data_IF_199214252605
#
_entry.id   IF_199214252605
#
_cell.length_a   1.000
_cell.length_b   1.000
_cell.length_c   1.000
_cell.angle_alpha   90.00
_cell.angle_beta   90.00
_cell.angle_gamma   90.00
#
_symmetry.space_group_name_H-M   'P 1'
#
loop_
_entity.id
_entity.type
_entity.pdbx_description
1 polymer ?
#
# COMPACT_ATOMS: atom_id res chain seq x y z
N UNK A 1 -13.48 2.78 6.22
CA UNK A 1 -12.87 3.37 8.01
C UNK A 1 -11.81 4.33 7.27
N UNK A 2 -10.96 4.74 8.00
CA UNK A 2 -9.55 5.98 7.73
C UNK A 2 -8.51 5.05 7.34
N UNK A 3 -7.69 5.27 6.31
CA UNK A 3 -6.60 4.41 6.26
C UNK A 3 -4.92 5.19 7.00
N UNK A 4 -4.21 4.72 7.73
CA UNK A 4 -3.14 4.86 8.55
C UNK A 4 -1.59 4.92 8.03
N UNK A 5 -0.80 5.86 8.00
CA UNK A 5 0.39 6.50 7.74
C UNK A 5 1.18 6.33 8.98
N UNK A 6 2.29 5.77 9.24
CA UNK A 6 3.14 5.15 10.22
C UNK A 6 4.60 5.86 8.92
N UNK A 7 5.02 6.84 9.90
CA UNK A 7 6.34 7.69 9.95
C UNK A 7 7.34 7.69 10.89
N UNK A 8 8.63 7.76 10.70
CA UNK A 8 9.69 8.19 11.78
C UNK A 8 10.43 6.28 11.98
N UNK A 9 10.99 6.63 13.25
CA UNK A 9 11.82 5.48 13.99
C UNK A 9 10.65 4.04 14.36
N UNK A 10 11.43 3.09 13.71
CA UNK A 10 10.37 1.81 14.24
C UNK A 10 8.78 1.47 13.31
N UNK A 11 8.62 2.43 12.42
CA UNK A 11 7.47 2.06 11.75
C UNK A 11 6.85 0.91 11.44
N UNK A 12 8.26 -0.12 10.60
CA UNK A 12 7.67 -1.24 9.83
C UNK A 12 7.18 -2.21 11.44
N UNK A 13 8.05 -2.35 12.46
CA UNK A 13 7.62 -2.68 13.86
C UNK A 13 6.39 -2.63 13.76
N UNK A 14 5.95 -1.23 14.32
CA UNK A 14 4.73 -1.35 14.73
C UNK A 14 3.52 -1.28 13.84
N UNK A 15 3.82 -1.48 12.57
CA UNK A 15 2.79 -1.80 11.15
C UNK A 15 2.58 -3.24 11.80
N UNK A 16 3.42 -4.16 12.11
CA UNK A 16 3.14 -5.44 12.34
C UNK A 16 2.74 -5.92 13.50
N UNK A 17 3.19 -5.57 14.50
CA UNK A 17 2.83 -5.17 15.73
C UNK A 17 0.98 -5.17 15.51
N UNK A 18 0.54 -3.89 15.10
CA UNK A 18 -0.63 -3.72 14.94
C UNK A 18 -1.95 -4.53 14.13
N UNK A 19 -0.82 -5.41 13.00
CA UNK A 19 -1.82 -5.89 12.49
C UNK A 19 -1.50 -7.46 13.22
N UNK A 20 -0.73 -7.97 13.77
CA UNK A 20 -0.61 -9.09 14.71
C UNK A 20 -1.55 -9.12 15.95
N UNK A 21 -1.33 -7.86 16.82
CA UNK A 21 -2.38 -7.64 17.82
C UNK A 21 -4.05 -7.31 17.63
N UNK A 22 -4.24 -6.95 16.64
CA UNK A 22 -5.24 -6.29 15.99
C UNK A 22 -5.91 -6.83 14.82
N UNK A 23 -6.06 -8.10 14.57
CA UNK A 23 -5.95 -8.41 13.04
C UNK A 23 -7.50 -8.08 12.66
N UNK A 24 -8.68 -7.90 13.49
CA UNK A 24 -9.86 -7.40 13.28
C UNK A 24 -9.83 -5.98 12.64
N UNK A 25 -9.40 -4.86 13.11
CA UNK A 25 -9.29 -3.77 12.93
C UNK A 25 -7.93 -3.36 12.13
N UNK A 26 -6.93 -3.85 11.79
CA UNK A 26 -5.87 -3.40 11.18
C UNK A 26 -5.50 -4.72 9.82
N UNK A 27 -5.33 -4.08 8.89
CA UNK A 27 -4.45 -5.07 7.75
C UNK A 27 -3.76 -4.62 6.85
N UNK A 28 -2.77 -4.49 6.18
CA UNK A 28 -1.78 -4.21 5.29
C UNK A 28 -2.47 -4.23 3.93
N UNK A 29 -2.39 -3.25 3.03
CA UNK A 29 -3.09 -3.53 1.14
C UNK A 29 -2.39 -4.17 0.88
N UNK A 30 -2.02 -4.72 -0.31
CA UNK A 30 -1.39 -6.06 -1.02
C UNK A 30 -1.00 -5.10 -2.15
N UNK A 31 0.53 -4.80 -2.20
CA UNK A 31 0.57 -3.78 -3.37
C UNK A 31 0.92 -4.60 -4.94
N UNK A 32 0.94 -3.71 -6.09
CA UNK A 32 1.82 -4.22 -6.92
C UNK A 32 2.74 -4.33 -8.03
N UNK A 33 3.37 -5.68 -8.59
CA UNK A 33 5.21 -5.28 -9.18
C UNK A 33 4.64 -5.62 -10.16
N UNK A 34 5.74 -5.06 -11.63
CA UNK A 34 6.12 -5.96 -12.56
C UNK A 34 6.92 -7.21 -12.43
N UNK A 35 7.97 -6.72 -11.04
CA UNK A 35 8.35 -7.70 -10.69
C UNK A 35 8.33 -9.68 -11.30
N UNK A 36 9.05 -10.38 -11.89
CA UNK A 36 8.97 -11.76 -11.23
C UNK A 36 8.74 -12.59 -10.12
N UNK A 37 7.34 -13.16 -9.90
CA UNK A 37 7.22 -13.66 -8.73
C UNK A 37 8.32 -14.80 -8.46
N UNK A 38 8.72 -14.97 -7.49
CA UNK A 38 9.92 -15.72 -6.71
C UNK A 38 9.55 -17.20 -6.35
N UNK A 39 10.22 -18.08 -6.44
CA UNK A 39 9.96 -19.18 -5.40
C UNK A 39 9.28 -19.08 -3.95
N UNK A 40 8.33 -19.63 -3.78
CA UNK A 40 7.29 -19.61 -2.00
C UNK A 40 6.92 -17.97 -2.18
N UNK A 41 6.72 -17.08 -3.07
CA UNK A 41 5.59 -16.01 -3.19
C UNK A 41 4.00 -16.32 -3.41
N UNK A 42 3.14 -15.51 -3.37
CA UNK A 42 2.34 -16.51 -3.62
C UNK A 42 1.38 -14.59 -4.25
N UNK A 43 0.94 -14.63 -5.47
CA UNK A 43 0.43 -13.50 -6.02
C UNK A 43 -1.24 -12.98 -5.25
N UNK A 44 -1.37 -12.22 -4.78
CA UNK A 44 -2.19 -11.52 -3.59
C UNK A 44 -1.61 -12.13 -1.96
N UNK A 45 -0.77 -12.19 -1.80
CA UNK A 45 -0.48 -12.31 -0.05
C UNK A 45 0.68 -11.18 -0.35
N UNK A 46 1.91 -11.34 -0.58
CA UNK A 46 2.70 -10.13 -1.08
C UNK A 46 3.12 -9.48 -1.99
N UNK A 47 2.70 -9.29 -2.79
CA UNK A 47 1.81 -8.61 -4.23
C UNK A 47 1.42 -9.39 -5.47
N UNK A 48 0.63 -8.14 -5.90
CA UNK A 48 0.17 -9.05 -7.21
C UNK A 48 0.53 -8.43 -8.08
N UNK A 49 1.38 -9.89 -8.59
CA UNK A 49 2.46 -9.95 -9.62
C UNK A 49 1.69 -9.48 -11.14
N UNK A 50 1.60 -8.30 -11.59
CA UNK A 50 1.66 -7.74 -12.97
C UNK A 50 2.66 -8.31 -14.02
N UNK A 51 2.02 -9.02 -14.91
CA UNK A 51 2.49 -9.80 -16.28
C UNK A 51 3.40 -9.04 -17.04
N UNK A 52 2.63 -7.95 -17.61
CA UNK A 52 3.03 -6.99 -18.80
C UNK A 52 3.65 -5.32 -17.88
N UNK A 53 4.49 -5.08 -18.03
CA UNK A 53 5.17 -3.89 -17.47
C UNK A 53 4.47 -2.63 -18.08
N UNK A 54 3.82 -3.28 -19.60
CA UNK A 54 3.55 -2.19 -20.19
C UNK A 54 1.96 -1.28 -20.14
N UNK A 55 1.36 -2.92 -19.74
CA UNK A 55 0.01 -2.31 -18.99
C UNK A 55 -0.15 -2.08 -17.73
N UNK A 56 0.73 -2.27 -16.74
CA UNK A 56 1.36 -1.59 -15.71
C UNK A 56 1.91 0.07 -15.70
N UNK A 57 2.00 0.50 -16.75
CA UNK A 57 2.40 1.63 -17.54
C UNK A 57 1.54 2.58 -17.51
N UNK A 58 0.21 1.79 -18.48
CA UNK A 58 -0.62 2.22 -18.74
C UNK A 58 -1.46 2.32 -17.29
N UNK A 59 -1.49 1.51 -16.44
CA UNK A 59 -2.30 1.77 -15.85
C UNK A 59 -1.85 2.79 -14.38
N UNK A 60 -0.45 2.98 -14.41
CA UNK A 60 0.24 4.01 -13.91
C UNK A 60 -0.14 5.76 -14.78
N UNK A 61 -0.36 5.73 -16.15
CA UNK A 61 -0.92 7.35 -16.50
C UNK A 61 -2.11 7.53 -16.36
N UNK A 62 -2.99 6.47 -16.32
CA UNK A 62 -4.47 6.31 -16.07
C UNK A 62 -5.06 6.91 -14.74
N UNK A 63 -4.19 7.00 -13.42
CA UNK A 63 -3.92 7.28 -11.95
C UNK A 63 -4.41 6.51 -11.22
N UNK A 64 -4.64 5.21 -11.43
CA UNK A 64 -4.61 3.99 -10.72
C UNK A 64 -4.08 3.79 -9.40
N UNK A 65 -2.51 4.25 -9.51
CA UNK A 65 -2.36 4.03 -8.30
C UNK A 65 -2.22 5.36 -7.60
N UNK A 66 -1.99 5.36 -6.59
CA UNK A 66 -1.32 6.38 -5.28
C UNK A 66 0.24 6.66 -5.13
N UNK A 67 0.80 5.91 -5.32
CA UNK A 67 2.32 5.55 -5.14
C UNK A 67 2.97 4.51 -6.14
N UNK A 68 3.73 5.26 -6.92
CA UNK A 68 4.62 4.48 -7.58
C UNK A 68 6.19 4.31 -7.76
N UNK A 69 6.90 3.37 -7.55
CA UNK A 69 8.34 3.46 -7.46
C UNK A 69 8.93 2.45 -8.42
N UNK A 70 9.70 2.74 -9.08
CA UNK A 70 10.99 1.45 -9.76
C UNK A 70 12.23 1.63 -8.83
N UNK A 71 12.21 -0.29 -8.84
CA UNK A 71 13.75 -0.36 -8.41
C UNK A 71 14.17 -1.96 -9.07
N UNK A 72 15.39 -2.15 -9.38
CA UNK A 72 16.18 -2.69 -10.35
C UNK A 72 15.30 -3.11 -11.51
N UNK A 73 14.71 -1.86 -11.91
CA UNK A 73 13.87 -2.40 -13.89
C UNK A 73 12.61 -2.56 -13.64
N UNK A 74 12.21 -2.94 -12.26
CA UNK A 74 10.47 -3.21 -12.34
C UNK A 74 9.65 -1.93 -11.12
N UNK A 75 8.29 -2.20 -11.29
CA UNK A 75 7.28 -1.13 -11.48
C UNK A 75 7.16 -1.89 -9.64
N UNK A 76 7.11 -0.72 -8.44
CA UNK A 76 6.04 -1.44 -7.51
C UNK A 76 5.41 -0.09 -7.30
N UNK A 77 3.80 -0.24 -7.10
CA UNK A 77 3.28 0.48 -6.33
C UNK A 77 1.56 0.15 -6.25
N UNK A 78 1.40 1.13 -4.94
CA UNK A 78 -0.07 0.98 -4.02
C UNK A 78 -1.06 1.48 -4.86
N UNK A 79 -2.53 0.33 -5.25
CA UNK A 79 -3.23 0.89 -6.25
C UNK A 79 -4.45 1.90 -4.99
N UNK A 80 -5.14 2.44 -5.38
CA UNK A 80 -6.41 2.98 -4.69
C UNK A 80 -7.32 1.92 -4.69
N UNK A 81 -7.49 1.22 -5.37
CA UNK A 81 -8.54 -0.33 -5.25
C UNK A 81 -8.14 -0.92 -4.03
N UNK A 82 -6.86 -1.16 -3.80
CA UNK A 82 -6.08 -1.96 -2.84
C UNK A 82 -6.54 -1.56 -1.36
N UNK A 83 -6.59 0.07 -1.21
CA UNK A 83 -6.50 0.13 -0.26
C UNK A 83 -8.08 0.46 0.41
N UNK A 84 -8.64 1.02 -1.18
CA UNK A 84 -10.33 0.46 -0.67
C UNK A 84 -10.68 -0.85 -0.45
N UNK A 85 -10.17 -1.79 -0.47
CA UNK A 85 -10.94 -3.21 -0.18
C UNK A 85 -10.84 -3.60 0.72
N UNK A 86 -9.57 -2.94 1.66
CA UNK A 86 -9.18 -3.08 3.18
C UNK A 86 -10.47 -2.28 3.94
N UNK A 87 -11.01 -0.94 3.08
CA UNK A 87 -11.41 -0.11 4.08
C UNK A 87 -13.13 -0.63 4.26
N UNK A 88 -13.76 -1.37 2.96
CA UNK A 88 -14.48 -2.40 2.51
C UNK A 88 -14.53 -3.37 3.37
N UNK A 89 -13.62 -3.57 4.07
CA UNK A 89 -14.11 -4.47 5.12
C UNK A 89 -13.85 -4.16 6.59
N UNK A 90 -14.05 -3.28 6.58
CA UNK A 90 -14.33 -2.03 8.03
C UNK A 90 -12.62 -2.34 8.64
N UNK A 91 -12.10 -2.03 8.36
CA UNK A 91 -10.51 -2.40 9.02
C UNK A 91 -9.75 -1.06 8.44
N UNK A 92 -8.81 -0.42 9.15
CA UNK A 92 -8.10 0.52 9.52
C UNK A 92 -6.63 -0.05 8.12
N UNK A 93 -6.62 0.74 6.96
CA UNK A 93 -5.69 0.03 6.23
C UNK A 93 -4.29 0.53 6.19
N UNK A 94 -3.00 -0.08 7.03
CA UNK A 94 -1.57 -0.10 7.45
C UNK A 94 -1.12 0.68 6.28
N UNK A 95 -0.83 1.73 5.49
CA UNK A 95 0.02 2.28 4.36
C UNK A 95 1.17 2.24 4.74
N UNK A 96 2.25 1.83 3.90
CA UNK A 96 3.86 1.92 3.96
C UNK A 96 3.75 2.82 2.37
N UNK A 97 3.59 4.22 2.50
CA UNK A 97 3.49 5.22 1.44
C UNK A 97 4.32 6.45 1.49
N UNK A 98 4.72 7.20 1.13
CA UNK A 98 5.54 8.67 1.05
C UNK A 98 4.12 9.64 2.13
N UNK A 99 4.64 10.14 2.59
CA UNK A 99 3.74 11.58 2.96
C UNK A 99 3.30 12.16 1.74
N UNK A 100 4.09 12.42 0.57
CA UNK A 100 3.79 12.83 -1.12
C UNK A 100 2.12 12.74 -1.27
N UNK A 101 1.63 11.37 -0.56
CA UNK A 101 0.52 10.68 -1.07
C UNK A 101 -0.59 11.06 -0.33
N UNK A 102 -0.45 11.98 0.69
CA UNK A 102 -1.61 12.18 1.50
C UNK A 102 -2.35 13.43 1.73
N UNK A 103 -2.18 14.31 0.46
CA UNK A 103 -3.07 14.70 -0.55
C UNK A 103 -3.98 14.39 -1.57
N UNK A 104 -3.38 13.66 -1.85
CA UNK A 104 -3.78 12.54 -3.10
C UNK A 104 -5.26 11.97 -2.42
N UNK A 105 -5.38 10.83 -0.94
CA UNK A 105 -5.78 10.05 -0.36
C UNK A 105 -7.00 11.20 -0.09
N UNK A 106 -6.44 12.68 0.70
CA UNK A 106 -8.00 13.58 1.11
C UNK A 106 -8.87 13.84 -0.23
N UNK A 107 -8.46 14.35 -1.37
CA UNK A 107 -8.81 14.56 -2.71
C UNK A 107 -10.16 13.02 -2.97
N UNK A 108 -9.67 11.96 -2.51
CA UNK A 108 -10.73 10.93 -2.83
C UNK A 108 -11.07 10.44 -1.88
N UNK A 109 -11.57 11.24 -0.36
CA UNK A 109 -12.68 10.97 0.71
C UNK A 109 -11.60 10.17 1.32
N UNK A 110 -10.31 9.84 1.47
CA UNK A 110 -9.83 8.79 1.94
C UNK A 110 -8.67 9.65 3.10
N UNK A 111 -9.40 10.00 3.76
CA UNK A 111 -8.85 11.13 4.91
C UNK A 111 -7.68 10.04 6.07
N UNK A 112 -6.71 10.00 5.66
CA UNK A 112 -5.72 9.25 6.72
C UNK A 112 -5.39 9.67 7.76
N UNK A 113 -4.89 9.13 8.50
CA UNK A 113 -4.46 9.52 10.13
C UNK A 113 -2.85 9.00 9.91
N UNK A 114 -2.34 10.08 9.87
CA UNK A 114 -0.74 10.25 10.30
C UNK A 114 -0.01 10.50 11.55
N UNK A 115 0.97 9.32 11.57
CA UNK A 115 1.10 8.98 13.12
C UNK A 115 2.87 9.11 13.05
N UNK A 116 3.38 10.67 13.05
CA UNK A 116 5.36 10.24 13.04
C UNK A 116 5.44 9.94 14.71
N UNK A 117 6.30 8.97 14.37
CA UNK A 117 7.30 8.17 15.22
C UNK A 117 8.86 9.12 15.52
N UNK A 118 8.77 9.91 16.53
CA UNK A 118 10.31 10.41 16.47
C UNK A 118 11.16 9.52 17.57
N UNK A 119 12.24 9.24 17.61
CA UNK A 119 13.72 8.96 18.29
C UNK A 119 13.37 9.36 19.78
#
# INVERSE_FOLDING_TARGET
>A
TRPVIIVGWCKDKLNDQLVERWPTLFETCVPHTTRPMRAGELSGREYFFVLSKEQMEQDIQDGMFMEVGTYNEHYYGVSYRAVHEVAKQHKHCLLDVSLDCVPQLSNMSLHPIVLFVRP
#
